data_IF_453925349441
#
_entry.id   IF_453925349441
#
_cell.length_a   1.000
_cell.length_b   1.000
_cell.length_c   1.000
_cell.angle_alpha   90.00
_cell.angle_beta   90.00
_cell.angle_gamma   90.00
#
_symmetry.space_group_name_H-M   'P 1'
#
loop_
_entity.id
_entity.type
_entity.pdbx_description
1 polymer ?
#
# COMPACT_ATOMS: atom_id res chain seq x y z
N UNK A 1 -7.66 0.20 -6.14
CA UNK A 1 -6.92 0.26 -7.17
C UNK A 1 -5.99 -0.74 -7.92
N UNK A 2 -5.57 -1.70 -6.84
CA UNK A 2 -5.01 -2.87 -7.67
C UNK A 2 -5.62 -3.48 -8.57
N UNK A 3 -7.10 -4.45 -8.37
CA UNK A 3 -7.80 -4.89 -9.21
C UNK A 3 -8.20 -4.06 -10.81
N UNK A 4 -7.92 -2.65 -10.01
CA UNK A 4 -8.49 -1.95 -11.39
C UNK A 4 -7.19 -2.01 -12.17
N UNK A 5 -6.02 -2.07 -11.59
CA UNK A 5 -4.79 -1.61 -12.33
C UNK A 5 -4.66 -2.52 -13.48
N UNK A 6 -4.87 -3.74 -12.47
CA UNK A 6 -4.47 -5.36 -13.58
C UNK A 6 -5.37 -5.77 -14.34
N UNK A 7 -6.74 -5.50 -13.94
CA UNK A 7 -7.63 -5.17 -15.16
C UNK A 7 -7.62 -4.97 -16.36
N UNK A 8 -6.85 -3.54 -15.97
CA UNK A 8 -5.92 -2.87 -17.26
C UNK A 8 -4.96 -3.16 -17.76
N UNK A 9 -4.15 -4.12 -17.21
CA UNK A 9 -2.39 -3.85 -17.84
C UNK A 9 -2.19 -5.39 -17.61
N UNK A 10 -2.99 -6.28 -18.42
CA UNK A 10 -3.04 -7.95 -18.90
C UNK A 10 -1.88 -7.90 -18.95
N UNK A 11 -0.57 -7.50 -19.16
CA UNK A 11 0.80 -7.68 -19.86
C UNK A 11 1.49 -8.19 -18.46
N UNK A 12 0.87 -7.86 -16.66
CA UNK A 12 1.09 -7.84 -15.13
C UNK A 12 1.72 -9.47 -15.43
N UNK A 13 0.74 -10.21 -16.16
CA UNK A 13 0.65 -11.91 -16.18
C UNK A 13 1.62 -12.36 -17.04
N UNK A 14 3.18 -11.69 -16.52
CA UNK A 14 4.52 -12.35 -17.09
C UNK A 14 4.31 -13.15 -17.84
N UNK A 15 4.33 -14.41 -17.13
CA UNK A 15 4.31 -15.42 -18.17
C UNK A 15 2.86 -16.56 -18.42
N UNK A 16 1.66 -15.64 -18.42
CA UNK A 16 0.63 -15.62 -19.64
C UNK A 16 -0.11 -17.30 -19.02
N UNK A 17 0.01 -17.60 -17.52
CA UNK A 17 -0.61 -18.94 -16.93
C UNK A 17 -2.34 -18.60 -16.18
N UNK A 18 -2.42 -16.92 -16.55
CA UNK A 18 -3.55 -15.95 -15.72
C UNK A 18 -3.76 -16.30 -14.83
N UNK A 19 -2.85 -16.27 -13.88
CA UNK A 19 -2.78 -15.96 -12.57
C UNK A 19 -1.38 -15.09 -12.21
N UNK A 20 -1.62 -14.07 -11.45
CA UNK A 20 -0.42 -13.08 -10.36
C UNK A 20 0.18 -13.97 -9.61
N UNK A 21 1.10 -14.08 -9.78
CA UNK A 21 2.12 -14.27 -8.81
C UNK A 21 2.69 -13.03 -8.01
N UNK A 22 2.59 -12.94 -6.60
CA UNK A 22 2.65 -12.03 -5.71
C UNK A 22 3.55 -12.57 -4.65
N UNK A 23 4.17 -11.02 -3.83
CA UNK A 23 4.85 -11.34 -2.34
C UNK A 23 3.78 -9.87 -1.63
N UNK A 24 3.75 -10.44 0.01
CA UNK A 24 2.89 -9.54 0.60
C UNK A 24 4.18 -9.54 1.17
N UNK A 25 4.25 -8.12 1.55
CA UNK A 25 5.19 -7.65 2.98
C UNK A 25 3.89 -6.34 3.97
N UNK A 26 3.83 -7.64 4.61
CA UNK A 26 3.30 -7.51 6.53
C UNK A 26 3.99 -6.51 7.17
N UNK A 27 3.44 -5.47 7.67
CA UNK A 27 3.77 -4.84 9.25
C UNK A 27 4.45 -5.95 9.93
N UNK A 28 4.11 -5.32 11.55
CA UNK A 28 4.38 -6.04 12.33
C UNK A 28 3.12 -7.17 12.86
N UNK A 29 3.92 -8.17 13.37
CA UNK A 29 2.91 -8.91 13.82
C UNK A 29 2.08 -8.89 14.78
N UNK A 30 0.42 -9.60 14.39
CA UNK A 30 -0.51 -9.31 15.58
C UNK A 30 -0.90 -7.37 15.42
N UNK A 31 -0.57 -6.96 15.02
CA UNK A 31 -0.80 -5.40 14.40
C UNK A 31 -2.38 -5.46 13.56
N UNK A 32 -3.22 -5.14 14.17
CA UNK A 32 -4.42 -5.38 13.97
C UNK A 32 -4.68 -4.63 12.73
N UNK A 33 -3.38 -3.49 11.81
CA UNK A 33 -4.01 -2.84 10.88
C UNK A 33 -3.16 -3.82 10.05
N UNK A 34 -2.04 -4.18 10.44
CA UNK A 34 -1.14 -5.09 9.34
C UNK A 34 -2.35 -6.35 9.05
N UNK A 35 -2.80 -6.98 10.02
CA UNK A 35 -4.14 -8.29 9.57
C UNK A 35 -4.55 -7.90 8.64
N UNK A 36 -5.52 -6.51 8.95
CA UNK A 36 -6.83 -6.06 8.11
C UNK A 36 -6.10 -5.77 6.86
N UNK A 37 -5.22 -4.92 6.40
CA UNK A 37 -4.70 -4.38 5.19
C UNK A 37 -4.32 -5.98 4.16
N UNK A 38 -3.72 -6.98 5.16
CA UNK A 38 -2.87 -8.01 4.46
C UNK A 38 -4.21 -8.62 3.69
N UNK A 39 -5.35 -9.17 4.67
CA UNK A 39 -6.33 -10.59 4.63
C UNK A 39 -7.33 -9.37 3.62
N UNK A 40 -7.81 -7.91 3.74
CA UNK A 40 -8.37 -7.45 2.88
C UNK A 40 -8.04 -7.02 1.41
N UNK A 41 -6.78 -6.93 1.41
CA UNK A 41 -6.46 -6.65 -0.04
C UNK A 41 -6.47 -7.82 -0.91
N UNK A 42 -5.84 -9.17 -0.21
CA UNK A 42 -6.15 -10.16 -0.88
C UNK A 42 -7.26 -10.19 -1.22
N UNK A 43 -8.46 -10.68 -0.16
CA UNK A 43 -9.84 -10.71 -0.49
C UNK A 43 -10.33 -10.36 -1.69
N UNK A 44 -10.23 -8.98 -1.70
CA UNK A 44 -10.88 -7.98 -2.58
C UNK A 44 -10.13 -8.30 -3.90
N UNK A 45 -8.77 -8.49 -3.92
CA UNK A 45 -8.66 -9.25 -5.38
C UNK A 45 -9.42 -10.18 -5.62
N UNK A 46 -9.57 -11.10 -4.85
CA UNK A 46 -10.17 -12.33 -5.36
C UNK A 46 -11.87 -12.26 -5.70
N UNK A 47 -12.53 -11.40 -5.06
CA UNK A 47 -13.84 -10.96 -4.72
C UNK A 47 -13.72 -10.36 -6.17
N UNK A 48 -13.05 -9.80 -7.20
CA UNK A 48 -12.82 -9.02 -8.26
C UNK A 48 -12.11 -10.11 -9.49
N UNK A 49 -11.85 -11.03 -9.29
CA UNK A 49 -12.29 -12.56 -10.04
C UNK A 49 -10.28 -12.22 -10.36
N UNK A 50 -9.82 -11.99 -9.71
CA UNK A 50 -8.31 -11.82 -9.56
C UNK A 50 -7.40 -13.37 -9.07
N UNK A 51 -7.00 -13.90 -10.07
CA UNK A 51 -6.14 -15.50 -9.78
C UNK A 51 -4.93 -15.49 -9.43
N UNK A 52 -4.43 -15.27 -7.95
CA UNK A 52 -3.82 -15.04 -7.55
C UNK A 52 -2.82 -16.08 -6.90
N UNK A 53 -1.33 -16.49 -7.14
CA UNK A 53 -0.58 -17.17 -6.83
C UNK A 53 0.13 -16.69 -5.55
N UNK A 54 0.16 -17.26 -4.43
CA UNK A 54 1.17 -16.69 -3.22
C UNK A 54 2.53 -17.08 -3.50
N UNK A 55 3.61 -16.24 -3.60
CA UNK A 55 5.25 -17.15 -3.63
C UNK A 55 5.38 -16.67 -2.12
N UNK A 56 5.19 -15.84 -1.98
CA UNK A 56 6.07 -15.14 -0.30
C UNK A 56 4.88 -14.55 0.00
N UNK A 57 5.18 -14.82 1.77
CA UNK A 57 4.57 -13.46 2.85
C UNK A 57 5.67 -13.06 3.84
N UNK A 58 6.32 -11.70 3.99
CA UNK A 58 6.79 -11.86 4.96
C UNK A 58 6.93 -10.23 5.46
N UNK A 59 6.88 -10.09 6.89
CA UNK A 59 6.94 -9.41 7.77
C UNK A 59 7.72 -8.51 7.93
N UNK A 60 7.96 -7.36 7.40
CA UNK A 60 8.94 -6.33 7.81
C UNK A 60 8.91 -5.12 8.34
N UNK A 61 8.12 -5.73 9.51
CA UNK A 61 8.01 -4.58 10.95
C UNK A 61 7.65 -3.07 10.00
N UNK A 62 7.08 -2.50 9.37
CA UNK A 62 6.77 -1.14 8.79
C UNK A 62 8.12 -0.39 8.29
N UNK A 63 8.87 -1.38 7.90
CA UNK A 63 10.79 -0.57 8.20
C UNK A 63 10.78 -0.94 6.87
N UNK A 64 11.57 -0.17 5.78
CA UNK A 64 11.96 0.05 4.84
C UNK A 64 12.99 -0.54 4.46
N UNK A 65 14.53 -0.68 5.45
CA UNK A 65 15.60 -1.12 5.29
C UNK A 65 15.05 -3.23 5.48
N UNK A 66 13.85 -3.87 7.18
CA UNK A 66 13.88 -4.94 6.79
C UNK A 66 12.69 -5.25 5.14
N UNK A 67 12.24 -4.58 4.61
CA UNK A 67 11.45 -4.98 3.68
C UNK A 67 12.16 -5.27 2.30
N UNK A 68 13.27 -3.78 1.82
CA UNK A 68 14.80 -4.39 1.11
C UNK A 68 15.09 -5.40 1.46
N UNK A 69 15.62 -5.75 2.64
CA UNK A 69 16.26 -7.35 3.09
C UNK A 69 15.62 -8.26 2.29
N UNK A 70 14.26 -8.34 2.98
CA UNK A 70 13.53 -9.30 2.61
C UNK A 70 12.81 -10.04 0.81
N UNK A 71 12.40 -8.17 0.48
CA UNK A 71 12.64 -8.32 -0.94
C UNK A 71 13.60 -8.68 -1.60
N UNK A 72 14.96 -8.09 -1.49
CA UNK A 72 16.17 -8.66 -2.16
C UNK A 72 16.36 -10.26 -2.49
N UNK A 73 16.16 -10.92 -1.17
CA UNK A 73 15.97 -12.04 -1.02
C UNK A 73 14.95 -12.79 -1.90
N UNK A 74 13.61 -12.75 -1.79
CA UNK A 74 12.54 -13.34 -2.83
C UNK A 74 13.33 -12.77 -3.94
N UNK A 75 13.82 -11.78 -4.71
CA UNK A 75 14.16 -11.73 -6.04
C UNK A 75 15.70 -12.34 -6.35
N UNK A 76 16.58 -12.98 -5.53
CA UNK A 76 17.46 -13.68 -5.51
C UNK A 76 16.37 -15.41 -5.28
N UNK A 77 15.18 -15.51 -5.07
CA UNK A 77 14.66 -17.30 -5.50
C UNK A 77 13.83 -16.99 -6.12
N UNK A 78 12.94 -15.95 -6.58
CA UNK A 78 11.95 -15.92 -7.59
C UNK A 78 12.45 -15.04 -8.90
N UNK A 79 13.32 -14.22 -8.99
CA UNK A 79 13.53 -13.56 -9.80
C UNK A 79 12.15 -12.33 -10.42
N UNK A 80 11.90 -12.93 -12.05
CA UNK A 80 11.28 -12.29 -12.75
C UNK A 80 9.70 -13.08 -12.23
N UNK A 81 9.63 -14.22 -11.77
CA UNK A 81 8.03 -14.99 -11.08
C UNK A 81 7.90 -13.57 -10.56
N UNK A 82 8.18 -12.85 -9.77
CA UNK A 82 6.99 -12.11 -8.63
C UNK A 82 6.57 -10.68 -9.78
N UNK A 83 5.41 -10.75 -10.22
CA UNK A 83 4.54 -9.87 -10.95
C UNK A 83 4.04 -8.97 -9.93
N UNK A 84 3.74 -8.96 -8.67
CA UNK A 84 3.19 -8.57 -7.67
C UNK A 84 3.41 -7.93 -6.39
N UNK A 85 3.86 -7.01 -6.08
CA UNK A 85 3.90 -6.93 -4.76
C UNK A 85 2.82 -6.04 -3.84
N UNK A 86 2.36 -6.63 -2.87
CA UNK A 86 1.38 -5.86 -2.29
C UNK A 86 2.12 -5.39 -0.77
N UNK A 87 2.17 -4.27 -0.29
CA UNK A 87 2.97 -4.01 1.02
C UNK A 87 1.98 -3.29 1.69
N UNK A 88 1.85 -3.50 3.31
CA UNK A 88 1.06 -2.51 4.06
C UNK A 88 0.95 -1.46 4.26
N UNK A 89 2.00 -1.04 3.80
CA UNK A 89 2.29 0.43 4.45
C UNK A 89 3.66 1.21 2.78
N UNK A 90 3.46 1.83 2.89
CA UNK A 90 4.87 2.89 1.95
C UNK A 90 5.79 2.63 2.26
N UNK A 91 7.17 2.72 3.26
CA UNK A 91 7.82 2.48 3.87
C UNK A 91 8.79 0.90 3.46
N UNK A 92 7.27 0.29 3.30
CA UNK A 92 7.83 -1.09 3.03
C UNK A 92 8.07 -1.05 1.18
N UNK A 93 6.81 -0.69 0.72
CA UNK A 93 6.67 -0.60 -0.27
C UNK A 93 8.07 -0.58 -1.28
N UNK A 94 8.62 1.20 -0.72
CA UNK A 94 9.64 1.77 -0.92
C UNK A 94 11.12 0.91 -0.57
N UNK A 95 10.83 0.04 0.33
CA UNK A 95 11.73 -1.26 0.83
C UNK A 95 12.22 -1.91 -0.74
N UNK A 96 10.82 -2.36 -1.24
CA UNK A 96 10.83 -3.31 -2.26
C UNK A 96 10.94 -2.54 -3.40
N UNK A 97 10.93 -1.66 -3.90
CA UNK A 97 11.51 -0.63 -4.96
C UNK A 97 13.08 -0.56 -4.77
N UNK A 98 13.73 -0.34 -3.71
CA UNK A 98 15.30 0.09 -3.93
C UNK A 98 15.92 -2.03 -3.79
N UNK A 99 15.14 -2.87 -3.40
CA UNK A 99 15.76 -3.81 -3.48
C UNK A 99 15.30 -3.94 -5.31
N UNK A 100 14.43 -4.11 -6.28
CA UNK A 100 14.19 -3.81 -7.22
C UNK A 100 15.74 -3.14 -8.35
N UNK A 101 15.33 -2.02 -7.72
CA UNK A 101 16.84 -1.21 -8.61
C UNK A 101 18.16 -1.38 -8.13
N UNK A 102 18.41 -2.09 -6.65
CA UNK A 102 19.85 -2.77 -6.75
C UNK A 102 19.79 -4.17 -7.53
N UNK A 103 19.09 -5.21 -7.79
CA UNK A 103 18.93 -5.87 -8.40
C UNK A 103 19.00 -5.52 -10.15
N UNK A 104 18.83 -4.30 -10.26
CA UNK A 104 19.54 -4.26 -11.96
C UNK A 104 18.08 -3.75 -12.67
N UNK A 105 17.21 -4.10 -11.66
CA UNK A 105 15.64 -4.11 -12.70
C UNK A 105 15.44 -2.66 -13.82
N UNK A 106 14.74 -3.21 -14.65
CA UNK A 106 14.25 -1.90 -15.64
C UNK A 106 13.31 -2.24 -16.30
N UNK A 107 12.66 -1.13 -16.36
CA UNK A 107 11.11 -1.54 -18.04
C UNK A 107 10.27 -2.50 -17.54
N UNK A 108 9.91 -3.39 -18.38
CA UNK A 108 8.79 -4.27 -18.20
C UNK A 108 9.41 -5.74 -16.94
N UNK A 109 10.90 -5.46 -16.63
CA UNK A 109 11.86 -6.59 -15.38
C UNK A 109 10.74 -6.35 -14.47
N UNK A 110 10.23 -4.71 -13.87
CA UNK A 110 9.70 -4.21 -12.55
C UNK A 110 8.66 -5.09 -12.21
N UNK A 111 8.43 -5.54 -11.24
CA UNK A 111 6.92 -5.98 -10.82
C UNK A 111 6.10 -4.70 -10.69
N UNK A 112 4.46 -4.89 -10.57
CA UNK A 112 4.31 -3.96 -9.73
C UNK A 112 3.76 -3.71 -8.52
N UNK A 113 4.39 -2.66 -8.14
CA UNK A 113 4.08 -2.30 -6.72
C UNK A 113 3.32 -1.00 -5.63
N UNK A 114 2.49 -2.12 -4.66
CA UNK A 114 1.24 -0.96 -3.93
C UNK A 114 1.57 -1.08 -2.52
N UNK A 115 1.60 0.31 -2.47
CA UNK A 115 1.49 0.64 -0.95
C UNK A 115 0.43 1.53 -0.25
N UNK A 116 0.27 1.61 1.08
CA UNK A 116 -0.79 2.58 1.84
C UNK A 116 -0.12 3.53 1.92
N UNK A 117 -0.52 4.73 2.73
CA UNK A 117 -0.36 6.00 3.73
C UNK A 117 -0.30 7.09 2.74
N UNK A 118 0.45 7.42 1.62
CA UNK A 118 0.52 8.50 0.69
C UNK A 118 2.06 9.27 1.21
N UNK A 119 2.78 8.77 1.69
CA UNK A 119 4.00 9.52 1.76
C UNK A 119 4.53 10.24 0.63
N UNK A 120 5.16 11.31 0.53
CA UNK A 120 6.19 12.04 0.03
C UNK A 120 7.04 11.31 -1.08
N UNK A 121 7.49 10.27 -0.72
CA UNK A 121 8.53 9.42 -1.50
C UNK A 121 7.77 8.34 -2.13
N UNK A 122 6.42 7.58 -1.86
CA UNK A 122 6.36 6.98 -2.22
C UNK A 122 5.24 7.73 -3.56
N UNK A 123 4.48 8.78 -3.42
CA UNK A 123 4.20 9.62 -4.64
C UNK A 123 4.99 10.09 -5.48
N UNK A 124 6.50 10.39 -5.12
CA UNK A 124 7.38 10.60 -6.40
C UNK A 124 8.15 8.82 -6.87
N UNK A 125 7.55 8.22 -6.21
CA UNK A 125 7.77 6.56 -6.36
C UNK A 125 6.81 6.72 -7.75
N UNK A 126 5.69 6.86 -7.29
CA UNK A 126 4.57 6.53 -8.34
C UNK A 126 4.40 7.29 -9.64
N UNK A 127 5.14 8.53 -9.37
CA UNK A 127 5.13 9.92 -10.52
C UNK A 127 6.44 9.16 -11.50
N UNK A 128 7.39 8.58 -11.34
CA UNK A 128 8.38 7.94 -11.38
C UNK A 128 8.18 6.84 -12.33
N UNK A 129 6.95 6.15 -12.21
CA UNK A 129 6.91 4.65 -12.39
C UNK A 129 7.58 3.65 -11.76
N UNK A 130 8.03 3.79 -10.48
CA UNK A 130 8.31 2.59 -9.66
C UNK A 130 7.41 2.21 -8.40
N UNK A 131 6.35 2.80 -8.96
CA UNK A 131 5.41 2.17 -7.83
C UNK A 131 4.20 2.59 -8.70
N UNK A 132 3.05 1.90 -8.67
CA UNK A 132 1.88 2.01 -9.34
C UNK A 132 0.66 2.39 -8.64
N UNK A 133 1.13 2.49 -7.54
CA UNK A 133 0.11 3.43 -6.44
C UNK A 133 -0.30 2.92 -5.34
N UNK A 134 -0.72 4.04 -4.35
CA UNK A 134 -1.24 3.74 -3.09
C UNK A 134 -2.21 4.44 -2.88
N UNK A 135 -2.95 3.96 -1.18
CA UNK A 135 -3.93 4.85 -0.94
C UNK A 135 -3.66 5.74 0.11
N UNK A 136 -3.65 6.99 0.08
CA UNK A 136 -3.62 8.09 0.99
C UNK A 136 -4.22 7.76 1.99
N UNK A 137 -3.50 7.67 3.08
CA UNK A 137 -3.88 8.33 4.36
C UNK A 137 -3.73 9.58 5.48
N UNK A 138 -4.93 10.40 5.47
CA UNK A 138 -4.98 11.82 5.63
C UNK A 138 -4.20 12.01 6.93
N UNK A 139 -3.50 11.83 7.58
CA UNK A 139 -2.63 12.40 8.65
C UNK A 139 -3.25 13.50 8.94
N UNK A 140 -3.31 14.74 8.20
CA UNK A 140 -3.65 16.27 8.17
C UNK A 140 -4.87 16.09 8.86
N UNK A 141 -5.90 15.64 8.48
CA UNK A 141 -7.11 15.46 8.87
C UNK A 141 -7.66 14.53 9.76
N UNK A 142 -6.90 13.43 9.99
CA UNK A 142 -6.68 13.13 11.54
C UNK A 142 -6.07 14.02 12.83
N UNK A 143 -4.89 14.07 12.59
CA UNK A 143 -4.37 15.32 13.39
C UNK A 143 -5.11 16.55 14.21
N UNK A 144 -5.80 16.98 12.56
CA UNK A 144 -6.55 18.61 13.20
C UNK A 144 -7.81 17.88 13.60
N UNK A 145 -8.62 16.71 13.59
CA UNK A 145 -9.64 15.86 14.27
C UNK A 145 -9.23 16.24 15.65
N UNK A 146 -8.41 15.30 15.51
CA UNK A 146 -8.05 14.93 17.22
C UNK A 146 -7.77 16.04 17.79
N UNK A 147 -7.10 16.83 17.60
CA UNK A 147 -7.07 18.73 18.24
C UNK A 147 -8.08 19.03 18.60
N UNK A 148 -8.90 19.02 17.82
CA UNK A 148 -10.17 19.60 17.56
C UNK A 148 -11.21 19.07 19.13
N UNK A 149 -10.95 17.69 19.13
CA UNK A 149 -11.82 16.53 19.72
C UNK A 149 -11.26 16.52 21.37
N UNK A 150 -9.89 16.85 21.03
CA UNK A 150 -8.78 16.82 22.45
C UNK A 150 -9.03 18.13 23.39
N UNK A 151 -9.33 19.38 22.44
CA UNK A 151 -9.99 20.80 23.11
C UNK A 151 -11.25 20.84 23.49
N UNK A 152 -12.30 20.00 22.75
CA UNK A 152 -13.94 20.08 22.82
C UNK A 152 -14.20 19.11 24.63
N UNK A 153 -13.39 18.08 24.29
CA UNK A 153 -13.59 17.10 25.96
C UNK A 153 -13.06 17.84 26.96
N UNK A 154 -11.78 18.67 26.73
CA UNK A 154 -10.93 19.10 27.46
C UNK A 154 -12.40 20.39 28.65
N UNK A 155 -13.29 21.22 27.33
CA UNK A 155 -13.72 22.59 27.60
C UNK A 155 -15.13 21.51 28.40
N UNK A 156 -15.63 20.45 28.49
CA UNK A 156 -16.74 19.60 28.62
C UNK A 156 -17.72 20.11 27.55
N UNK A 157 -17.45 20.57 26.17
CA UNK A 157 -18.41 20.58 25.07
C UNK A 157 -18.35 18.87 24.64
N UNK A 158 -19.98 18.84 24.10
CA UNK A 158 -20.21 17.91 23.47
C UNK A 158 -20.84 18.31 22.34
N UNK A 159 -20.55 19.56 21.31
CA UNK A 159 -20.88 19.66 20.16
C UNK A 159 -20.44 18.72 18.93
N UNK A 160 -19.25 18.23 19.29
CA UNK A 160 -18.56 17.26 18.46
C UNK A 160 -19.22 15.77 18.15
N UNK A 161 -19.64 15.80 19.32
CA UNK A 161 -20.14 14.12 19.58
C UNK A 161 -21.17 13.72 18.27
N UNK A 162 -21.73 15.23 17.80
CA UNK A 162 -22.76 14.66 16.88
C UNK A 162 -22.13 14.10 15.29
N UNK A 163 -20.68 14.64 15.62
CA UNK A 163 -19.78 14.60 14.32
C UNK A 163 -19.51 12.78 14.04
N UNK A 164 -19.14 12.62 15.07
CA UNK A 164 -18.86 10.76 15.57
C UNK A 164 -20.06 10.00 15.14
N UNK A 165 -19.29 8.97 14.21
CA UNK A 165 -19.97 7.40 13.79
C UNK A 165 -20.29 7.23 15.22
N UNK A 166 -21.45 6.63 15.42
CA UNK A 166 -21.56 5.80 16.39
C UNK A 166 -21.48 6.46 17.91
N UNK A 167 -21.40 7.89 17.45
CA UNK A 167 -21.03 8.95 18.75
C UNK A 167 -19.78 8.57 19.74
N UNK A 168 -18.26 8.27 19.01
CA UNK A 168 -17.06 7.50 18.93
C UNK A 168 -16.49 7.49 18.15
N UNK A 169 -16.34 7.43 17.20
CA UNK A 169 -15.39 7.45 15.87
C UNK A 169 -15.47 8.67 14.61
N UNK A 170 -14.18 9.31 14.55
CA UNK A 170 -13.95 9.64 13.72
C UNK A 170 -13.22 9.21 12.32
N UNK A 171 -14.05 9.07 11.26
CA UNK A 171 -13.54 8.04 9.76
C UNK A 171 -13.09 9.25 9.00
N UNK A 172 -11.61 9.19 8.80
CA UNK A 172 -11.04 9.58 7.93
C UNK A 172 -11.19 8.77 6.74
N UNK A 173 -11.46 9.91 5.56
CA UNK A 173 -11.57 9.02 3.96
C UNK A 173 -9.76 8.62 3.38
N UNK A 174 -10.17 6.79 2.86
CA UNK A 174 -8.97 6.63 2.15
C UNK A 174 -9.15 7.21 0.65
N UNK A 175 -8.10 7.61 0.15
CA UNK A 175 -7.98 7.93 -1.38
C UNK A 175 -7.20 7.51 -1.92
N UNK A 176 -7.57 6.65 -3.28
CA UNK A 176 -6.46 5.65 -4.17
C UNK A 176 -5.72 6.93 -5.07
N UNK A 177 -4.62 6.42 -5.24
CA UNK A 177 -3.25 7.42 -5.74
C UNK A 177 -2.69 6.20 -5.90
N UNK A 178 -2.63 6.84 -8.16
CA UNK A 178 -2.12 6.11 -9.06
C UNK A 178 -1.22 7.51 -10.33
N UNK A 179 -0.68 7.11 -10.88
CA UNK A 179 -0.44 8.29 -11.94
C UNK A 179 -1.07 9.03 -12.76
N UNK A 180 -2.82 8.75 -12.73
CA UNK A 180 -3.70 10.23 -13.01
C UNK A 180 -3.70 11.26 -11.46
N UNK A 181 -3.12 10.90 -10.74
CA UNK A 181 -3.76 11.47 -9.83
C UNK A 181 -2.64 11.99 -8.67
N UNK A 182 -1.01 11.71 -8.75
CA UNK A 182 -0.81 11.71 -8.11
C UNK A 182 -0.14 13.21 -8.01
N UNK A 183 -0.78 14.23 -8.49
CA UNK A 183 0.17 15.17 -8.59
C UNK A 183 -0.70 15.99 -7.59
N UNK A 184 -2.02 15.75 -7.40
CA UNK A 184 -2.99 16.65 -6.63
C UNK A 184 -2.67 16.72 -5.27
N UNK A 185 -1.19 15.05 -5.19
CA UNK A 185 -1.07 14.73 -3.97
C UNK A 185 -0.27 15.46 -3.21
N UNK A 186 1.06 15.86 -4.39
CA UNK A 186 2.38 16.37 -3.81
C UNK A 186 2.29 17.60 -4.04
N UNK A 187 1.16 18.29 -4.67
CA UNK A 187 0.88 20.09 -4.13
C UNK A 187 0.46 20.33 -2.97
N UNK A 188 -0.02 19.25 -1.94
CA UNK A 188 -0.34 20.10 -0.94
C UNK A 188 0.78 20.07 0.41
#
# INVERSE_FOLDING_TARGET
IVANYLKNHPEVDVNKDGKIQYVLLEGEAGHQDAISRTDYAVKTLIEHDVKLEKLSYQFADWNRGQAENRMTRLIQQYGKEIELVISNNDEMALGAVEACRKAGYRGNDWPVIFGIDGLEDALNAIKNGQMQGTVYNDNEDQASELAKLSVEVFRGDNKYRSQLTDGRYYVSEYRQVDEENVDEFLEK
#
